data_IF_041455027405
#
_entry.id   IF_041455027405
#
_cell.length_a   1.000
_cell.length_b   1.000
_cell.length_c   1.000
_cell.angle_alpha   90.00
_cell.angle_beta   90.00
_cell.angle_gamma   90.00
#
_symmetry.space_group_name_H-M   'P 1'
#
loop_
_entity.id
_entity.type
_entity.pdbx_description
1 polymer ?
#
# COMPACT_ATOMS: atom_id res chain seq x y z
N UNK A 1 12.51 -49.24 48.37
CA UNK A 1 14.28 -48.06 48.11
C UNK A 1 14.20 -47.65 47.40
N UNK A 2 13.68 -46.25 47.26
CA UNK A 2 13.10 -46.15 45.40
C UNK A 2 14.47 -45.26 44.84
N UNK A 3 14.15 -46.40 43.74
CA UNK A 3 15.23 -46.01 42.92
C UNK A 3 14.75 -45.03 42.05
N UNK A 4 15.48 -43.63 42.05
CA UNK A 4 15.62 -42.30 41.37
C UNK A 4 16.09 -43.02 40.18
N UNK A 5 15.35 -43.51 38.95
CA UNK A 5 16.09 -43.50 37.63
C UNK A 5 16.34 -42.25 37.21
N UNK A 6 17.44 -41.37 36.69
CA UNK A 6 18.00 -40.19 36.04
C UNK A 6 18.06 -40.55 35.02
N UNK A 7 16.73 -40.51 34.13
CA UNK A 7 16.82 -40.16 32.62
C UNK A 7 18.18 -39.10 31.96
N UNK A 8 18.79 -39.61 30.86
CA UNK A 8 20.20 -39.57 30.62
C UNK A 8 19.75 -38.76 29.19
N UNK A 9 19.89 -37.00 28.98
CA UNK A 9 19.29 -36.30 27.92
C UNK A 9 20.02 -36.26 27.34
N UNK A 10 19.70 -36.87 25.80
CA UNK A 10 20.64 -37.47 24.65
C UNK A 10 20.53 -35.95 23.92
N UNK A 11 22.17 -35.56 23.66
CA UNK A 11 22.03 -34.33 22.93
C UNK A 11 22.83 -35.31 21.51
N UNK A 12 22.37 -34.80 20.15
CA UNK A 12 23.55 -34.52 19.43
C UNK A 12 24.32 -33.96 19.21
N UNK A 13 25.13 -33.71 19.08
CA UNK A 13 26.78 -33.00 19.40
C UNK A 13 26.68 -30.90 18.98
N UNK A 14 25.63 -30.83 18.59
CA UNK A 14 25.46 -29.42 18.54
C UNK A 14 23.79 -28.48 18.42
N UNK A 15 23.30 -29.21 19.46
CA UNK A 15 21.38 -28.65 19.76
C UNK A 15 21.46 -28.97 21.42
N UNK A 16 21.37 -27.87 21.81
CA UNK A 16 20.98 -27.49 23.03
C UNK A 16 19.64 -28.12 23.68
N UNK A 17 19.53 -29.25 24.45
CA UNK A 17 17.84 -29.64 25.15
C UNK A 17 18.08 -29.15 26.38
N UNK A 18 16.81 -28.65 26.52
CA UNK A 18 16.30 -28.74 27.57
C UNK A 18 15.53 -29.90 28.73
N UNK A 19 16.35 -30.11 29.59
CA UNK A 19 15.38 -31.63 30.48
C UNK A 19 13.79 -31.59 30.13
N UNK A 20 13.31 -30.66 30.02
CA UNK A 20 11.80 -30.52 29.49
C UNK A 20 11.84 -31.20 28.09
N UNK A 21 12.39 -31.12 27.76
CA UNK A 21 12.29 -31.56 25.86
C UNK A 21 12.70 -33.46 26.12
N UNK A 22 12.68 -33.88 26.93
CA UNK A 22 12.99 -35.52 27.00
C UNK A 22 12.03 -36.06 26.53
N UNK A 23 11.91 -37.17 25.34
CA UNK A 23 10.97 -37.69 25.09
C UNK A 23 11.07 -39.23 25.47
N UNK A 24 10.06 -39.66 24.86
CA UNK A 24 10.20 -41.53 24.71
C UNK A 24 11.18 -41.97 24.39
N UNK A 25 11.91 -41.19 23.53
CA UNK A 25 13.17 -42.31 22.45
C UNK A 25 14.17 -42.14 23.77
N UNK A 26 14.31 -40.65 24.33
CA UNK A 26 15.17 -40.61 25.22
C UNK A 26 15.41 -41.53 26.09
N UNK A 27 13.85 -42.00 26.75
CA UNK A 27 14.28 -43.32 27.68
C UNK A 27 14.18 -44.53 27.04
N UNK A 28 13.71 -44.75 25.91
CA UNK A 28 13.68 -46.02 25.16
C UNK A 28 15.60 -46.29 25.21
N UNK A 29 16.54 -45.30 24.87
CA UNK A 29 17.45 -45.57 24.75
C UNK A 29 18.09 -45.68 25.91
N UNK A 30 18.00 -45.29 26.69
CA UNK A 30 18.23 -45.55 28.10
C UNK A 30 18.24 -46.48 28.97
N UNK A 31 17.00 -47.35 28.68
CA UNK A 31 16.66 -48.37 28.84
C UNK A 31 17.24 -49.44 28.25
N UNK A 32 17.71 -49.19 26.71
CA UNK A 32 18.33 -49.91 26.12
C UNK A 32 19.69 -50.26 26.25
N UNK A 33 19.94 -49.05 26.36
CA UNK A 33 22.05 -49.28 27.00
C UNK A 33 22.00 -49.78 28.17
N UNK A 34 21.00 -49.63 29.41
CA UNK A 34 21.17 -50.48 30.55
C UNK A 34 20.62 -51.92 30.04
N UNK A 35 19.93 -52.63 29.68
CA UNK A 35 19.48 -53.55 29.30
C UNK A 35 21.13 -54.65 28.42
N UNK A 36 21.23 -53.96 27.66
CA UNK A 36 22.27 -53.92 26.31
C UNK A 36 23.90 -54.15 27.57
N UNK A 37 23.98 -53.27 28.78
CA UNK A 37 25.22 -53.32 29.42
C UNK A 37 25.44 -54.59 30.35
N UNK A 38 23.38 -54.89 31.41
CA UNK A 38 23.49 -55.95 31.96
C UNK A 38 23.61 -57.48 31.00
N UNK A 39 23.04 -57.47 29.61
CA UNK A 39 23.33 -58.60 29.01
C UNK A 39 24.83 -58.91 28.69
N UNK A 40 25.52 -58.10 28.38
CA UNK A 40 26.47 -57.70 27.68
C UNK A 40 27.92 -58.36 28.96
N UNK A 41 27.47 -58.23 30.36
CA UNK A 41 28.25 -59.08 31.62
C UNK A 41 28.26 -60.44 31.56
N UNK A 42 27.00 -60.87 31.44
CA UNK A 42 26.25 -62.27 31.48
C UNK A 42 26.92 -62.78 30.32
N UNK A 43 28.12 -62.62 29.49
CA UNK A 43 28.10 -63.05 28.02
C UNK A 43 29.87 -63.16 28.00
N UNK A 44 29.81 -64.47 27.88
CA UNK A 44 31.69 -65.32 28.47
C UNK A 44 32.14 -64.86 26.88
N UNK A 45 31.37 -65.07 26.01
CA UNK A 45 32.16 -64.98 24.34
C UNK A 45 32.36 -63.48 23.82
N UNK A 46 33.58 -63.49 23.60
CA UNK A 46 34.38 -61.89 23.36
C UNK A 46 33.86 -62.00 22.21
N UNK A 47 33.46 -62.43 20.85
CA UNK A 47 32.81 -62.30 19.75
C UNK A 47 31.33 -61.86 19.67
N UNK A 48 30.38 -62.71 20.54
CA UNK A 48 29.26 -62.19 20.89
C UNK A 48 28.81 -60.93 21.25
N UNK A 49 30.48 -60.50 22.13
CA UNK A 49 30.35 -59.59 23.02
C UNK A 49 30.68 -58.16 22.02
N UNK A 50 31.19 -58.52 21.15
CA UNK A 50 31.50 -57.71 19.73
C UNK A 50 30.53 -56.90 19.30
N UNK A 51 29.49 -58.18 18.92
CA UNK A 51 28.31 -58.09 18.06
C UNK A 51 27.69 -57.30 18.85
N UNK A 52 26.97 -57.07 20.01
CA UNK A 52 26.27 -56.46 20.83
C UNK A 52 27.09 -54.96 21.09
N UNK A 53 28.18 -55.13 20.84
CA UNK A 53 28.61 -53.37 20.96
C UNK A 53 28.51 -52.96 19.70
N UNK A 54 28.75 -53.49 18.76
CA UNK A 54 28.47 -52.72 17.61
C UNK A 54 26.89 -52.49 16.97
N UNK A 55 26.30 -53.75 17.60
CA UNK A 55 24.72 -52.94 17.48
C UNK A 55 24.15 -51.91 17.93
N UNK A 56 24.64 -52.23 19.53
CA UNK A 56 24.11 -51.11 20.53
C UNK A 56 24.50 -49.59 20.17
N UNK A 57 26.04 -50.00 19.29
CA UNK A 57 26.66 -48.59 19.06
C UNK A 57 25.39 -47.50 17.82
N UNK A 58 25.46 -49.22 16.49
CA UNK A 58 24.44 -48.63 15.78
C UNK A 58 22.99 -47.89 15.76
N UNK A 59 22.53 -48.69 16.65
CA UNK A 59 21.09 -48.35 17.42
C UNK A 59 20.80 -47.43 17.85
N UNK A 60 21.97 -46.92 18.96
CA UNK A 60 22.13 -45.30 19.81
C UNK A 60 22.76 -44.27 18.78
N UNK A 61 22.89 -44.62 17.52
CA UNK A 61 23.18 -43.49 16.63
C UNK A 61 22.22 -43.13 16.00
N UNK A 62 21.09 -44.37 15.72
CA UNK A 62 19.85 -44.42 14.65
C UNK A 62 18.89 -43.29 15.46
N UNK A 63 18.71 -43.67 16.77
CA UNK A 63 17.65 -43.24 17.66
C UNK A 63 17.94 -41.78 18.33
N UNK A 64 19.20 -41.70 18.02
CA UNK A 64 19.84 -40.15 18.55
C UNK A 64 20.08 -38.89 17.01
N UNK A 65 19.91 -39.66 15.92
CA UNK A 65 19.29 -38.68 14.37
C UNK A 65 18.40 -39.14 14.55
N UNK A 66 16.79 -39.62 14.93
CA UNK A 66 15.70 -39.30 14.72
C UNK A 66 15.57 -37.83 16.32
N UNK A 67 16.01 -38.25 17.69
CA UNK A 67 15.96 -37.09 18.27
C UNK A 67 15.92 -35.87 17.72
N UNK A 68 17.07 -36.10 17.02
CA UNK A 68 17.80 -34.56 16.42
C UNK A 68 16.94 -34.41 14.95
N UNK A 69 16.20 -34.97 14.68
CA UNK A 69 15.29 -34.82 13.41
C UNK A 69 13.93 -34.41 13.95
N UNK A 70 13.33 -34.87 14.90
CA UNK A 70 12.14 -34.32 15.50
C UNK A 70 12.38 -32.96 16.19
N UNK A 71 13.41 -32.76 17.20
CA UNK A 71 14.02 -31.44 17.32
C UNK A 71 13.88 -30.56 16.46
N UNK A 72 14.24 -30.53 14.99
CA UNK A 72 14.87 -29.74 14.43
C UNK A 72 13.44 -29.33 13.38
N UNK A 73 12.73 -30.32 12.94
CA UNK A 73 10.99 -30.26 12.98
C UNK A 73 10.45 -29.16 13.76
N UNK A 74 10.84 -29.56 15.01
CA UNK A 74 9.81 -28.69 15.95
C UNK A 74 10.35 -27.29 15.78
N UNK A 75 11.57 -26.84 15.75
CA UNK A 75 11.93 -25.75 15.64
C UNK A 75 11.57 -24.77 14.21
N UNK A 76 11.67 -26.22 13.03
CA UNK A 76 10.84 -25.41 11.86
C UNK A 76 9.52 -25.14 11.77
N UNK A 77 8.65 -26.31 12.12
CA UNK A 77 7.13 -25.86 12.42
C UNK A 77 6.74 -24.51 13.26
N UNK A 78 7.54 -24.03 14.28
CA UNK A 78 7.63 -22.76 15.09
C UNK A 78 8.16 -21.38 14.33
N UNK A 79 9.20 -22.01 13.44
CA UNK A 79 10.10 -20.91 12.47
C UNK A 79 8.28 -20.42 11.46
N UNK A 80 7.67 -21.58 10.57
CA UNK A 80 6.86 -21.70 10.24
C UNK A 80 5.90 -20.80 10.57
N UNK A 81 5.00 -21.04 11.76
CA UNK A 81 3.95 -20.47 12.32
C UNK A 81 4.47 -19.27 12.86
N UNK A 82 5.74 -18.77 12.96
CA UNK A 82 6.40 -17.13 12.85
C UNK A 82 6.00 -16.73 11.44
N UNK A 83 6.56 -17.52 10.46
CA UNK A 83 6.85 -16.29 9.24
C UNK A 83 4.85 -16.62 8.56
N UNK A 84 3.80 -16.83 8.70
CA UNK A 84 2.72 -16.83 8.75
C UNK A 84 2.13 -16.12 9.20
N UNK A 85 2.30 -15.57 10.33
CA UNK A 85 1.84 -14.49 11.19
C UNK A 85 2.48 -13.34 10.88
N UNK A 86 3.60 -13.41 11.02
CA UNK A 86 4.16 -11.79 10.51
C UNK A 86 3.48 -11.63 8.48
N UNK A 87 3.56 -12.50 7.56
CA UNK A 87 3.10 -12.43 6.23
C UNK A 87 1.25 -11.73 6.74
N UNK A 88 0.30 -12.63 7.75
CA UNK A 88 -0.54 -11.80 7.88
C UNK A 88 -0.82 -10.48 8.13
N UNK A 89 0.22 -10.23 9.20
CA UNK A 89 0.34 -8.64 9.44
C UNK A 89 0.99 -7.61 8.61
N UNK A 90 1.61 -8.40 7.69
CA UNK A 90 2.52 -7.08 6.29
C UNK A 90 1.25 -7.31 5.17
N UNK A 91 0.42 -8.18 5.42
CA UNK A 91 -0.76 -8.10 4.16
C UNK A 91 -1.82 -7.47 4.51
N UNK A 92 -2.13 -7.02 6.29
CA UNK A 92 -3.01 -6.15 6.84
C UNK A 92 -2.43 -5.25 6.55
N UNK A 93 -1.47 -4.81 6.68
CA UNK A 93 -0.72 -3.23 6.56
C UNK A 93 -0.54 -2.69 5.09
N UNK A 94 -0.61 -3.55 4.33
CA UNK A 94 -0.41 -3.28 3.01
C UNK A 94 -2.30 -2.90 1.97
N UNK A 95 -3.29 -3.43 3.03
CA UNK A 95 -4.29 -3.20 2.68
C UNK A 95 -4.73 -1.87 3.04
N UNK A 96 -4.41 -1.72 4.37
CA UNK A 96 -4.79 -0.43 4.93
C UNK A 96 -4.08 0.80 4.04
N UNK A 97 -2.97 0.86 3.80
CA UNK A 97 -2.10 1.74 3.03
C UNK A 97 -2.96 1.94 1.71
N UNK A 98 -3.29 0.82 1.13
CA UNK A 98 -3.98 0.54 -0.11
C UNK A 98 -5.50 1.77 0.03
N UNK A 99 -6.22 1.49 1.13
CA UNK A 99 -7.20 2.18 1.14
C UNK A 99 -6.91 3.64 1.27
N UNK A 100 -5.78 4.02 2.10
CA UNK A 100 -5.79 5.37 2.29
C UNK A 100 -5.22 5.71 1.13
N UNK A 101 -4.73 5.30 0.45
CA UNK A 101 -4.01 5.27 -1.38
C UNK A 101 -5.20 5.89 -2.13
N UNK A 102 -6.24 4.78 -2.07
CA UNK A 102 -7.65 5.42 -2.50
C UNK A 102 -8.24 6.12 -2.08
N UNK A 103 -8.14 6.78 -1.23
CA UNK A 103 -8.71 8.10 -0.56
C UNK A 103 -8.51 9.54 -0.52
N UNK A 104 -7.03 9.03 -0.47
CA UNK A 104 -6.17 10.53 -1.32
C UNK A 104 -6.13 10.95 -3.01
N UNK A 105 -5.81 9.87 -3.69
CA UNK A 105 -6.10 9.73 -5.14
C UNK A 105 -7.51 10.73 -5.70
N UNK A 106 -8.58 10.62 -5.32
CA UNK A 106 -9.54 11.63 -5.99
C UNK A 106 -9.11 13.04 -5.27
N UNK A 107 -8.70 13.42 -4.11
CA UNK A 107 -8.37 14.47 -3.38
C UNK A 107 -7.22 15.36 -4.21
N UNK A 108 -6.37 14.39 -4.14
CA UNK A 108 -5.15 15.19 -5.68
C UNK A 108 -5.50 15.34 -6.62
N UNK A 109 -6.49 14.76 -7.39
CA UNK A 109 -6.83 15.01 -8.75
C UNK A 109 -7.72 15.87 -8.38
N UNK A 110 -8.64 16.58 -7.42
CA UNK A 110 -9.45 18.29 -7.27
C UNK A 110 -8.75 18.76 -7.02
N UNK A 111 -7.69 18.91 -5.99
CA UNK A 111 -6.51 20.25 -6.11
C UNK A 111 -5.81 19.84 -7.45
N UNK A 112 -5.53 19.61 -8.26
CA UNK A 112 -4.74 19.41 -9.58
C UNK A 112 -5.71 20.74 -10.67
N UNK A 113 -7.11 19.68 -10.42
CA UNK A 113 -8.09 20.75 -11.28
C UNK A 113 -8.37 22.03 -10.79
N UNK A 114 -8.36 22.43 -9.27
CA UNK A 114 -8.76 23.40 -8.76
C UNK A 114 -7.34 24.51 -9.15
N UNK A 115 -6.21 23.52 -9.02
CA UNK A 115 -4.86 24.57 -9.14
C UNK A 115 -4.87 24.94 -10.96
N UNK A 116 -4.96 24.18 -11.35
CA UNK A 116 -5.49 24.38 -13.14
C UNK A 116 -6.63 25.96 -13.64
N UNK A 117 -7.69 25.54 -13.06
CA UNK A 117 -8.66 26.77 -12.61
C UNK A 117 -8.13 28.02 -12.18
N UNK A 118 -7.82 27.68 -11.18
CA UNK A 118 -6.51 29.71 -10.32
C UNK A 118 -6.02 30.09 -11.34
N UNK A 119 -4.98 28.90 -12.38
CA UNK A 119 -3.66 29.32 -13.12
C UNK A 119 -4.60 30.11 -13.83
N UNK A 120 -5.59 29.73 -14.82
CA UNK A 120 -5.91 30.13 -16.58
C UNK A 120 -7.16 31.41 -15.80
N UNK A 121 -7.54 31.40 -14.45
CA UNK A 121 -8.08 32.90 -14.16
C UNK A 121 -6.97 33.61 -13.69
N UNK A 122 -6.13 33.34 -13.07
CA UNK A 122 -4.92 34.54 -13.24
C UNK A 122 -4.41 34.96 -14.68
N UNK A 123 -4.17 33.76 -15.75
CA UNK A 123 -3.87 34.51 -17.01
C UNK A 123 -4.85 35.71 -17.57
N UNK A 124 -6.29 35.34 -17.37
CA UNK A 124 -7.42 35.74 -17.69
C UNK A 124 -7.38 37.36 -17.32
N UNK A 125 -6.91 37.62 -15.88
CA UNK A 125 -6.80 38.47 -15.23
C UNK A 125 -5.55 39.66 -16.02
N UNK A 126 -4.69 39.05 -15.45
CA UNK A 126 -3.33 39.90 -16.39
C UNK A 126 -3.58 40.53 -17.91
N UNK A 127 -4.08 39.38 -18.68
CA UNK A 127 -5.02 40.06 -20.24
C UNK A 127 -6.02 41.03 -19.88
N UNK A 128 -6.54 40.62 -19.18
CA UNK A 128 -7.59 41.82 -18.60
C UNK A 128 -6.87 43.18 -18.21
N UNK A 129 -5.59 43.40 -17.57
CA UNK A 129 -4.67 44.18 -17.12
C UNK A 129 -4.10 44.98 -18.11
N UNK A 130 -3.72 44.25 -19.29
CA UNK A 130 -3.11 44.79 -20.55
C UNK A 130 -4.19 45.13 -21.33
N UNK A 131 -5.30 44.59 -21.33
CA UNK A 131 -6.47 45.29 -22.16
C UNK A 131 -6.90 47.06 -21.61
N UNK A 132 -6.84 46.78 -20.47
CA UNK A 132 -6.99 47.77 -19.61
C UNK A 132 -6.02 48.96 -20.16
N UNK A 133 -4.30 49.00 -19.64
CA UNK A 133 -3.55 49.60 -20.10
C UNK A 133 -3.81 50.22 -21.38
N UNK A 134 -4.03 49.23 -22.29
CA UNK A 134 -3.59 50.02 -23.91
C UNK A 134 -5.21 50.73 -24.15
N UNK A 135 -6.48 50.46 -23.20
CA UNK A 135 -7.18 51.38 -23.03
C UNK A 135 -6.90 52.59 -23.17
N UNK A 136 -6.42 52.96 -21.89
CA UNK A 136 -6.15 54.09 -21.16
C UNK A 136 -4.72 55.11 -22.31
N UNK A 137 -4.00 54.34 -22.99
CA UNK A 137 -2.94 54.99 -24.02
C UNK A 137 -3.45 55.22 -25.21
N UNK A 138 -4.29 54.34 -25.55
CA UNK A 138 -5.39 54.83 -27.27
C UNK A 138 -6.37 56.01 -26.43
N UNK A 139 -6.71 56.08 -25.09
CA UNK A 139 -7.50 57.25 -24.42
C UNK A 139 -7.01 58.56 -24.93
N UNK A 140 -5.33 58.54 -24.17
CA UNK A 140 -4.49 59.34 -23.90
C UNK A 140 -4.68 60.12 -25.25
N UNK A 141 -3.84 59.13 -26.27
CA UNK A 141 -3.55 59.47 -27.71
C UNK A 141 -4.99 59.94 -28.61
N UNK A 142 -6.37 60.10 -28.03
CA UNK A 142 -7.25 59.90 -28.39
C UNK A 142 -7.65 61.84 -27.61
N UNK A 143 -7.54 62.03 -26.71
CA UNK A 143 -7.22 63.53 -25.92
C UNK A 143 -6.35 64.23 -26.73
N UNK A 144 -5.16 63.72 -26.74
CA UNK A 144 -4.20 64.60 -27.66
C UNK A 144 -4.62 64.94 -29.26
N UNK A 145 -4.74 64.19 -29.78
CA UNK A 145 -5.06 64.40 -31.36
C UNK A 145 -6.22 65.68 -31.08
N UNK A 146 -7.14 65.39 -30.35
CA UNK A 146 -8.41 66.65 -30.30
C UNK A 146 -8.32 67.69 -29.79
N UNK A 147 -7.04 67.70 -29.51
CA UNK A 147 -6.32 69.25 -28.88
C UNK A 147 -5.52 69.68 -29.74
N UNK A 148 -4.76 69.16 -30.41
CA UNK A 148 -4.44 69.62 -31.66
C UNK A 148 -5.28 69.76 -32.90
N UNK A 149 -6.38 69.03 -33.31
CA UNK A 149 -7.59 68.88 -34.15
C UNK A 149 -9.11 69.78 -33.67
N UNK A 150 -9.08 70.79 -33.09
CA UNK A 150 -10.33 71.19 -32.34
C UNK A 150 -11.97 71.48 -33.10
N UNK A 151 -11.20 71.74 -34.47
CA UNK A 151 -12.38 71.78 -35.11
C UNK A 151 -13.18 70.54 -36.51
N UNK A 152 -12.33 69.40 -36.13
CA UNK A 152 -13.07 68.44 -36.90
C UNK A 152 -13.85 67.39 -36.19
N UNK A 153 -14.85 67.30 -36.90
CA UNK A 153 -16.06 66.53 -36.42
C UNK A 153 -16.03 65.09 -36.05
N UNK A 154 -16.10 65.00 -34.95
CA UNK A 154 -15.83 63.25 -34.68
C UNK A 154 -17.02 62.28 -35.27
N UNK A 155 -16.77 61.30 -36.00
CA UNK A 155 -17.53 60.54 -36.53
C UNK A 155 -16.97 58.81 -36.35
N UNK A 156 -17.85 58.48 -35.14
CA UNK A 156 -17.62 56.88 -35.14
C UNK A 156 -17.97 56.07 -36.16
N UNK A 157 -17.36 55.31 -36.50
CA UNK A 157 -17.50 53.94 -37.93
C UNK A 157 -17.88 52.79 -36.94
N UNK A 158 -18.57 51.48 -37.72
CA UNK A 158 -18.36 50.66 -37.41
C UNK A 158 -17.49 49.18 -36.43
N UNK A 159 -16.23 49.77 -36.80
CA UNK A 159 -15.11 49.22 -36.23
C UNK A 159 -14.40 50.02 -34.62
N UNK A 160 -15.31 51.47 -34.47
CA UNK A 160 -14.93 52.30 -33.22
C UNK A 160 -15.23 51.56 -31.94
N UNK A 161 -14.25 51.97 -30.90
CA UNK A 161 -14.74 51.32 -29.79
C UNK A 161 -15.90 51.25 -29.01
N UNK A 162 -17.04 52.24 -29.40
CA UNK A 162 -18.20 52.44 -29.03
C UNK A 162 -19.00 51.38 -29.60
N UNK A 163 -18.60 51.18 -31.19
CA UNK A 163 -19.49 50.20 -31.37
C UNK A 163 -18.90 48.68 -31.19
N UNK A 164 -18.10 48.52 -30.78
CA UNK A 164 -17.29 47.41 -30.70
C UNK A 164 -17.60 47.19 -29.47
N UNK A 165 -17.72 47.82 -28.17
CA UNK A 165 -18.51 47.62 -27.14
C UNK A 165 -20.13 46.68 -26.91
N UNK A 166 -20.54 47.78 -27.74
CA UNK A 166 -22.06 47.65 -27.94
C UNK A 166 -22.14 45.98 -28.58
N UNK A 167 -21.47 45.68 -29.62
CA UNK A 167 -21.68 44.41 -30.18
C UNK A 167 -20.63 43.29 -28.72
N UNK A 168 -19.76 43.85 -28.05
CA UNK A 168 -19.60 42.51 -27.18
C UNK A 168 -20.54 42.56 -26.09
N UNK A 169 -21.80 43.47 -25.49
CA UNK A 169 -22.45 43.65 -25.04
C UNK A 169 -23.64 42.74 -25.24
N UNK A 170 -23.56 42.32 -26.84
CA UNK A 170 -24.75 41.60 -27.20
C UNK A 170 -24.46 40.51 -27.00
N UNK A 171 -23.31 40.05 -27.24
CA UNK A 171 -22.41 38.64 -27.14
C UNK A 171 -22.78 38.28 -26.20
N UNK A 172 -21.96 38.80 -24.48
CA UNK A 172 -22.41 38.44 -23.31
C UNK A 172 -23.67 38.62 -23.11
N UNK A 173 -24.73 38.90 -23.30
CA UNK A 173 -25.67 38.83 -23.15
C UNK A 173 -26.22 37.45 -23.73
N UNK A 174 -26.09 36.94 -24.99
CA UNK A 174 -26.66 35.58 -25.42
C UNK A 174 -25.38 34.57 -24.68
N UNK A 175 -24.63 34.61 -24.59
CA UNK A 175 -23.34 33.89 -23.78
C UNK A 175 -24.29 33.17 -22.28
N UNK A 176 -24.97 34.17 -21.35
CA UNK A 176 -25.51 34.36 -20.32
C UNK A 176 -27.22 33.17 -20.29
N UNK A 177 -27.39 33.27 -21.53
CA UNK A 177 -28.98 32.96 -22.26
C UNK A 177 -28.20 31.52 -22.28
N UNK A 178 -26.98 31.36 -22.98
CA UNK A 178 -26.37 29.77 -23.20
C UNK A 178 -26.88 29.09 -22.13
N UNK A 179 -25.74 29.75 -21.01
CA UNK A 179 -25.39 29.32 -19.59
C UNK A 179 -26.28 28.68 -19.03
N UNK A 180 -27.75 29.34 -19.07
CA UNK A 180 -28.62 29.51 -18.28
C UNK A 180 -30.15 27.56 -18.97
N UNK A 181 -29.82 27.93 -19.83
CA UNK A 181 -30.10 26.81 -21.20
C UNK A 181 -29.22 25.37 -20.25
N UNK A 182 -28.11 25.67 -20.61
CA UNK A 182 -26.82 24.34 -20.10
C UNK A 182 -27.54 23.68 -18.44
N UNK A 183 -27.76 24.52 -17.82
CA UNK A 183 -27.95 24.60 -16.44
C UNK A 183 -29.64 23.97 -16.23
N UNK A 184 -30.19 24.08 -16.67
CA UNK A 184 -31.51 23.53 -16.48
C UNK A 184 -31.65 22.05 -17.59
N UNK A 185 -31.17 21.80 -18.39
CA UNK A 185 -30.74 20.84 -19.15
C UNK A 185 -29.84 19.86 -17.99
N UNK A 186 -28.74 20.01 -17.39
CA UNK A 186 -28.18 19.47 -16.33
C UNK A 186 -29.17 19.14 -15.25
N UNK A 187 -29.88 20.24 -15.01
CA UNK A 187 -31.01 19.68 -13.93
C UNK A 187 -31.75 18.16 -14.21
N UNK A 188 -32.90 18.59 -15.44
CA UNK A 188 -33.35 17.85 -16.04
C UNK A 188 -33.17 16.22 -16.58
N UNK A 189 -31.68 16.31 -16.94
CA UNK A 189 -30.47 15.12 -16.84
C UNK A 189 -30.43 14.79 -15.84
N UNK A 190 -30.41 14.83 -14.62
CA UNK A 190 -30.25 14.52 -13.28
C UNK A 190 -31.36 14.11 -12.49
N UNK A 191 -32.50 14.49 -12.77
CA UNK A 191 -33.87 13.97 -12.56
C UNK A 191 -34.00 12.98 -13.51
N UNK A 192 -33.55 12.97 -14.63
CA UNK A 192 -34.17 11.50 -15.17
C UNK A 192 -33.35 10.81 -15.02
N UNK A 193 -32.15 10.55 -14.48
CA UNK A 193 -31.12 9.82 -13.90
C UNK A 193 -31.94 9.13 -11.99
N UNK A 194 -32.18 9.93 -11.62
CA UNK A 194 -32.65 9.39 -10.47
C UNK A 194 -33.96 8.63 -10.89
N UNK A 195 -34.80 9.37 -11.92
CA UNK A 195 -36.07 8.11 -12.48
C UNK A 195 -36.17 6.87 -12.66
N UNK A 196 -34.99 7.01 -13.59
CA UNK A 196 -34.46 5.31 -14.22
C UNK A 196 -33.91 4.50 -13.10
N UNK A 197 -33.37 5.36 -12.20
CA UNK A 197 -32.68 4.29 -10.87
C UNK A 197 -33.39 4.16 -9.95
N UNK A 198 -34.68 4.37 -9.43
CA UNK A 198 -35.99 4.06 -8.95
C UNK A 198 -36.72 3.39 -9.62
N UNK A 199 -36.40 3.07 -10.50
CA UNK A 199 -37.48 2.06 -11.76
C UNK A 199 -36.67 0.45 -11.79
N UNK A 200 -35.38 0.27 -11.43
CA UNK A 200 -34.60 -0.89 -11.77
C UNK A 200 -34.46 -1.62 -9.85
#
# INVERSE_FOLDING_TARGET
VDRSYSVQVWCPKKLKRSPRDITELDVVLAEVEKITANYRQSIESNICRKAINDFSSAFKDQITDLIAGVQELKNMKKKNAKAITNIKKKRQQLVQVREELIGAEPQLTQLQREYAEVQERKSSLRQAIELITDLKELQQDCLDYREENPKEKLVYGTSSLPALLMESRRILGAERHFESINMQLEEALDVQKEQRSKKN
#
